data_IF_143634681543
#
_entry.id   IF_143634681543
#
_cell.length_a   1.000
_cell.length_b   1.000
_cell.length_c   1.000
_cell.angle_alpha   90.00
_cell.angle_beta   90.00
_cell.angle_gamma   90.00
#
_symmetry.space_group_name_H-M   'P 1'
#
loop_
_entity.id
_entity.type
_entity.pdbx_description
1 polymer ?
#
# COMPACT_ATOMS: atom_id res chain seq x y z
N UNK A 1 -14.12 12.62 -21.97
CA UNK A 1 -12.53 12.30 -22.04
C UNK A 1 -12.15 12.19 -23.75
N UNK A 2 -11.68 12.79 -24.59
CA UNK A 2 -11.23 12.22 -26.19
C UNK A 2 -10.35 10.65 -25.59
N UNK A 3 -9.47 10.18 -24.76
CA UNK A 3 -9.22 8.88 -25.12
C UNK A 3 -9.87 8.10 -24.71
N UNK A 4 -11.33 8.47 -23.83
CA UNK A 4 -12.19 7.51 -23.40
C UNK A 4 -13.23 7.36 -24.31
N UNK A 5 -13.49 8.61 -25.36
CA UNK A 5 -14.24 8.25 -26.52
C UNK A 5 -14.36 6.91 -27.72
N UNK A 6 -12.81 7.06 -27.59
CA UNK A 6 -12.03 5.58 -27.95
C UNK A 6 -12.67 4.23 -27.60
N UNK A 7 -12.16 4.47 -26.77
CA UNK A 7 -12.42 3.21 -25.85
C UNK A 7 -13.90 2.37 -25.44
N UNK A 8 -14.80 3.95 -25.53
CA UNK A 8 -16.02 3.30 -25.39
C UNK A 8 -16.58 3.05 -26.77
N UNK A 9 -16.25 3.56 -28.18
CA UNK A 9 -16.65 3.31 -29.22
C UNK A 9 -16.50 1.98 -30.06
N UNK A 10 -14.73 1.29 -28.74
CA UNK A 10 -14.37 -0.35 -29.81
C UNK A 10 -15.52 -0.78 -28.68
N UNK A 11 -15.70 -0.64 -27.54
CA UNK A 11 -16.57 -1.29 -26.99
C UNK A 11 -17.62 -1.96 -27.45
N UNK A 12 -18.27 -0.60 -27.97
CA UNK A 12 -19.87 -0.99 -28.64
C UNK A 12 -19.76 -1.69 -29.83
N UNK A 13 -18.64 -1.40 -30.60
CA UNK A 13 -18.47 -1.82 -32.16
C UNK A 13 -17.96 -3.74 -31.78
N UNK A 14 -17.52 -4.04 -30.44
CA UNK A 14 -17.20 -5.22 -30.12
C UNK A 14 -18.66 -6.19 -29.69
N UNK A 15 -19.37 -5.53 -28.62
CA UNK A 15 -20.88 -5.77 -28.68
C UNK A 15 -21.55 -6.25 -29.64
N UNK A 16 -21.84 -5.27 -30.70
CA UNK A 16 -22.53 -4.86 -31.80
C UNK A 16 -22.45 -6.14 -33.02
N UNK A 17 -20.91 -6.16 -32.96
CA UNK A 17 -20.47 -7.20 -33.95
C UNK A 17 -20.53 -9.09 -33.42
N UNK A 18 -21.01 -8.40 -32.12
CA UNK A 18 -21.02 -10.16 -31.34
C UNK A 18 -19.42 -10.55 -30.99
N UNK A 19 -18.88 -9.81 -30.42
CA UNK A 19 -17.25 -10.46 -30.63
C UNK A 19 -17.17 -10.65 -29.48
N UNK A 20 -18.48 -9.49 -28.48
CA UNK A 20 -18.55 -10.13 -27.01
C UNK A 20 -19.33 -9.74 -26.78
N UNK A 21 -20.18 -10.63 -25.81
CA UNK A 21 -21.53 -10.30 -25.00
C UNK A 21 -21.66 -9.27 -23.80
N UNK A 22 -20.75 -9.37 -23.01
CA UNK A 22 -20.47 -8.05 -22.23
C UNK A 22 -19.46 -7.09 -22.00
N UNK A 23 -19.12 -6.47 -21.52
CA UNK A 23 -18.25 -5.39 -21.16
C UNK A 23 -18.36 -5.07 -20.22
N UNK A 24 -17.33 -4.00 -19.70
CA UNK A 24 -17.51 -3.10 -18.56
C UNK A 24 -16.12 -2.25 -19.05
N UNK A 25 -16.80 -0.56 -18.76
CA UNK A 25 -15.53 0.52 -18.61
C UNK A 25 -15.85 1.81 -17.97
N UNK A 26 -14.50 2.08 -17.21
CA UNK A 26 -14.93 3.45 -16.87
C UNK A 26 -14.28 4.35 -17.64
N UNK A 27 -15.15 6.02 -17.42
CA UNK A 27 -15.02 7.02 -18.77
C UNK A 27 -15.12 7.98 -17.48
N UNK A 28 -14.49 9.31 -18.61
CA UNK A 28 -14.45 10.51 -18.24
C UNK A 28 -15.36 10.85 -18.29
N UNK A 29 -16.10 11.96 -17.89
CA UNK A 29 -16.93 12.76 -18.31
C UNK A 29 -16.89 14.43 -17.72
N UNK A 30 -17.06 15.13 -18.79
CA UNK A 30 -16.61 16.60 -18.51
C UNK A 30 -17.94 17.17 -17.96
N UNK A 31 -17.89 17.67 -16.27
CA UNK A 31 -19.36 18.03 -15.46
C UNK A 31 -19.04 19.85 -15.89
N UNK A 32 -19.80 20.41 -16.62
CA UNK A 32 -19.04 21.68 -16.73
C UNK A 32 -19.90 22.55 -15.57
N UNK A 33 -20.95 22.37 -14.60
CA UNK A 33 -21.16 22.98 -13.79
C UNK A 33 -20.40 23.13 -12.69
N UNK A 34 -19.29 22.17 -12.53
CA UNK A 34 -18.46 21.74 -11.64
C UNK A 34 -16.83 21.75 -11.86
N UNK A 35 -17.04 22.49 -13.81
CA UNK A 35 -15.72 22.97 -14.19
C UNK A 35 -14.40 21.55 -13.84
N UNK A 36 -14.84 20.27 -13.77
CA UNK A 36 -14.54 18.86 -13.65
C UNK A 36 -14.81 17.54 -14.29
N UNK A 37 -13.45 16.66 -14.84
CA UNK A 37 -14.36 15.38 -14.76
C UNK A 37 -14.72 14.77 -13.83
N UNK A 38 -15.65 13.78 -13.69
CA UNK A 38 -16.23 12.75 -13.22
C UNK A 38 -16.15 11.00 -13.58
N UNK A 39 -15.96 10.33 -13.32
CA UNK A 39 -15.50 9.03 -13.39
C UNK A 39 -16.98 8.50 -13.21
N UNK A 40 -17.59 7.64 -14.77
CA UNK A 40 -18.82 6.86 -14.99
C UNK A 40 -18.38 5.06 -14.98
N UNK A 41 -18.23 4.51 -14.04
CA UNK A 41 -18.70 2.85 -14.57
C UNK A 41 -19.79 2.64 -15.06
N UNK A 42 -19.28 1.86 -16.59
CA UNK A 42 -20.17 1.66 -17.33
C UNK A 42 -20.14 0.08 -17.60
N UNK A 43 -21.36 -0.89 -17.28
CA UNK A 43 -21.45 -2.21 -17.60
C UNK A 43 -22.63 -2.53 -18.44
N UNK A 44 -21.94 -2.99 -19.63
CA UNK A 44 -22.89 -3.32 -20.85
C UNK A 44 -23.13 -4.50 -20.99
N UNK A 45 -24.26 -5.31 -21.39
CA UNK A 45 -24.35 -6.22 -21.75
C UNK A 45 -25.53 -6.87 -23.58
N UNK A 46 -24.91 -7.43 -24.12
CA UNK A 46 -26.52 -8.05 -25.26
C UNK A 46 -27.31 -8.54 -24.47
N UNK A 47 -28.33 -8.17 -25.11
CA UNK A 47 -30.11 -8.92 -24.51
C UNK A 47 -30.55 -8.76 -26.23
N UNK A 48 -31.14 -10.58 -25.66
CA UNK A 48 -31.70 -11.19 -27.05
C UNK A 48 -33.45 -11.49 -26.93
N UNK A 49 -33.53 -10.63 -25.72
CA UNK A 49 -35.48 -11.04 -24.87
C UNK A 49 -36.38 -10.39 -25.22
N UNK A 50 -35.74 -9.11 -26.58
CA UNK A 50 -37.15 -7.93 -27.13
C UNK A 50 -37.63 -8.49 -28.34
N UNK A 51 -38.59 -9.13 -28.88
CA UNK A 51 -38.81 -9.12 -30.13
C UNK A 51 -38.24 -9.60 -31.36
N UNK A 52 -36.96 -10.32 -30.99
CA UNK A 52 -36.03 -11.10 -31.46
C UNK A 52 -35.03 -9.69 -32.28
N UNK A 53 -34.87 -8.40 -31.42
CA UNK A 53 -33.88 -7.68 -31.45
C UNK A 53 -32.71 -7.59 -30.79
N UNK A 54 -31.54 -7.73 -30.85
CA UNK A 54 -30.37 -7.53 -30.06
C UNK A 54 -30.21 -6.45 -29.68
N UNK A 55 -30.65 -5.76 -28.66
CA UNK A 55 -30.38 -4.69 -27.71
C UNK A 55 -29.22 -4.70 -26.77
N UNK A 56 -28.33 -3.57 -26.66
CA UNK A 56 -27.41 -3.72 -25.81
C UNK A 56 -27.91 -2.41 -24.53
N UNK A 57 -27.94 -3.55 -23.38
CA UNK A 57 -28.48 -2.89 -22.16
C UNK A 57 -27.40 -2.98 -21.32
N UNK A 58 -27.60 -2.01 -20.19
CA UNK A 58 -26.86 -1.48 -19.31
C UNK A 58 -26.61 -0.55 -18.02
N UNK A 59 -25.45 -0.72 -17.04
CA UNK A 59 -25.72 0.32 -15.83
C UNK A 59 -24.66 0.91 -16.11
N UNK A 60 -24.70 2.34 -15.45
CA UNK A 60 -23.64 3.19 -15.10
C UNK A 60 -24.02 3.87 -13.49
N UNK A 61 -22.73 4.39 -12.85
CA UNK A 61 -22.38 4.28 -11.65
C UNK A 61 -21.15 4.75 -11.63
N UNK A 62 -21.84 6.58 -10.59
CA UNK A 62 -21.21 7.43 -10.77
C UNK A 62 -19.74 7.02 -9.21
N UNK A 63 -18.16 7.03 -10.10
CA UNK A 63 -17.06 6.30 -9.20
C UNK A 63 -16.64 7.36 -8.76
N UNK A 64 -16.99 8.54 -8.76
CA UNK A 64 -15.92 9.87 -9.01
C UNK A 64 -15.18 9.54 -7.53
N UNK A 65 -15.95 9.89 -6.75
CA UNK A 65 -15.49 9.82 -5.23
C UNK A 65 -14.60 8.53 -4.66
N UNK A 66 -15.23 7.22 -5.11
CA UNK A 66 -13.87 6.04 -5.18
C UNK A 66 -12.63 6.15 -5.83
N UNK A 67 -12.49 6.85 -7.10
CA UNK A 67 -11.50 7.06 -8.07
C UNK A 67 -10.65 8.18 -7.04
N UNK A 68 -11.13 9.75 -6.42
CA UNK A 68 -10.34 10.37 -6.03
C UNK A 68 -9.85 10.27 -4.78
N UNK A 69 -10.92 9.16 -4.08
CA UNK A 69 -9.92 8.63 -2.42
C UNK A 69 -8.56 7.83 -2.91
N UNK A 70 -9.34 6.40 -4.04
CA UNK A 70 -7.63 5.88 -4.60
C UNK A 70 -6.63 6.71 -5.08
N UNK A 71 -6.91 7.59 -5.68
CA UNK A 71 -5.87 8.61 -5.79
C UNK A 71 -5.18 9.27 -4.94
N UNK A 72 -5.98 10.14 -3.86
CA UNK A 72 -5.65 10.44 -2.82
C UNK A 72 -4.44 9.12 -1.75
N UNK A 73 -5.37 8.44 -1.42
CA UNK A 73 -4.32 7.52 -0.97
C UNK A 73 -2.95 6.60 -1.53
N UNK A 74 -2.61 6.99 -2.89
CA UNK A 74 -1.62 6.40 -3.83
C UNK A 74 -0.83 7.60 -4.03
N UNK A 75 -1.58 8.90 -4.07
CA UNK A 75 -0.29 9.90 -3.57
C UNK A 75 0.54 10.35 -2.27
N UNK A 76 -0.41 9.71 -1.27
CA UNK A 76 -0.02 9.97 0.20
C UNK A 76 1.42 8.85 0.21
N UNK A 77 0.74 7.18 -0.04
CA UNK A 77 1.47 6.22 -0.16
C UNK A 77 3.52 6.39 -0.71
N UNK A 78 3.46 7.17 -2.23
CA UNK A 78 4.18 7.48 -2.56
C UNK A 78 5.34 8.70 -2.03
N UNK A 79 4.48 10.13 -1.27
CA UNK A 79 5.12 10.34 -0.68
C UNK A 79 5.48 10.28 0.62
N UNK A 80 4.96 9.18 1.52
CA UNK A 80 5.76 8.18 2.44
C UNK A 80 6.79 7.98 2.37
N UNK A 81 6.56 6.78 0.80
CA UNK A 81 7.70 6.19 0.69
C UNK A 81 9.13 6.85 -0.16
N UNK A 82 9.23 8.28 -0.35
CA UNK A 82 9.70 9.13 -0.90
C UNK A 82 10.48 10.20 0.40
N UNK A 83 9.47 10.27 1.31
CA UNK A 83 10.35 10.69 3.05
C UNK A 83 10.86 9.77 3.21
N UNK A 84 10.59 8.26 3.41
CA UNK A 84 11.42 6.92 4.04
C UNK A 84 12.98 6.75 3.03
N UNK A 85 12.48 7.18 1.64
CA UNK A 85 14.12 6.95 1.17
C UNK A 85 15.24 8.29 1.14
N UNK A 86 14.61 9.21 1.58
CA UNK A 86 15.36 10.67 1.34
C UNK A 86 16.33 10.46 3.32
N UNK A 87 15.46 10.11 3.88
CA UNK A 87 15.38 10.20 5.46
C UNK A 87 16.59 9.23 5.70
N UNK A 88 17.31 8.60 6.29
CA UNK A 88 18.14 7.47 7.04
C UNK A 88 17.50 6.85 8.56
N UNK A 89 15.82 6.96 7.88
CA UNK A 89 15.04 6.52 9.03
C UNK A 89 14.19 4.91 8.22
N UNK A 90 14.62 3.66 9.04
CA UNK A 90 13.95 2.82 8.97
C UNK A 90 12.34 2.96 9.45
N UNK A 91 11.86 1.79 8.76
CA UNK A 91 10.53 1.24 9.00
C UNK A 91 10.07 0.50 9.55
N UNK A 92 9.99 0.14 10.86
CA UNK A 92 9.53 -1.00 11.62
C UNK A 92 8.48 -1.87 12.19
N UNK A 93 7.95 -2.69 11.60
CA UNK A 93 6.64 -3.47 12.42
C UNK A 93 7.14 -4.53 12.89
N UNK A 94 6.44 -4.94 14.71
CA UNK A 94 6.80 -6.42 15.00
C UNK A 94 5.18 -6.40 15.63
N UNK A 95 5.40 -7.86 15.24
CA UNK A 95 3.74 -8.87 15.69
C UNK A 95 4.50 -9.54 16.98
N UNK A 96 3.70 -8.67 17.90
CA UNK A 96 3.46 -9.09 19.29
C UNK A 96 2.95 -11.03 19.51
N UNK A 97 2.53 -11.52 18.71
CA UNK A 97 1.90 -12.62 18.86
C UNK A 97 3.06 -13.68 18.11
N UNK A 98 3.53 -13.16 16.79
CA UNK A 98 4.75 -13.85 16.57
C UNK A 98 6.18 -13.84 16.89
N UNK A 99 5.95 -12.70 17.58
CA UNK A 99 7.72 -11.69 18.26
C UNK A 99 8.39 -11.86 16.49
N UNK A 100 7.94 -11.51 15.73
CA UNK A 100 9.26 -11.15 14.81
C UNK A 100 8.70 -9.38 14.17
N UNK A 101 9.74 -9.34 14.15
CA UNK A 101 9.95 -7.90 12.98
C UNK A 101 10.07 -7.82 11.37
N UNK A 102 9.33 -7.39 11.13
CA UNK A 102 9.40 -7.18 9.42
C UNK A 102 9.90 -5.41 9.68
N UNK A 103 10.85 -5.19 9.11
CA UNK A 103 11.84 -4.28 8.24
C UNK A 103 11.29 -3.44 7.17
N UNK A 104 11.38 -2.16 6.71
CA UNK A 104 10.93 -1.85 5.56
C UNK A 104 12.43 -0.73 5.39
N UNK A 105 12.81 -0.78 3.88
CA UNK A 105 13.71 -0.24 3.66
C UNK A 105 14.80 0.09 4.53
N UNK A 106 15.46 -1.03 5.19
CA UNK A 106 16.43 -0.83 6.15
C UNK A 106 17.84 -0.89 5.19
N UNK A 107 18.68 0.03 5.13
CA UNK A 107 19.70 0.33 4.66
C UNK A 107 21.15 -0.32 5.34
N UNK A 108 20.88 -0.68 7.01
CA UNK A 108 21.48 -0.71 7.37
C UNK A 108 21.83 -2.13 7.37
N UNK A 109 21.04 -3.35 7.37
CA UNK A 109 21.02 -4.49 7.78
C UNK A 109 20.19 -5.57 5.86
N UNK A 110 19.59 -4.72 5.26
CA UNK A 110 19.73 -4.56 3.74
C UNK A 110 18.81 -6.27 4.06
N UNK A 111 17.53 -5.57 5.00
CA UNK A 111 16.51 -6.75 5.10
C UNK A 111 15.35 -6.32 4.16
N UNK A 112 15.06 -7.29 3.40
CA UNK A 112 14.18 -7.31 2.46
C UNK A 112 12.59 -7.24 3.11
N UNK A 113 11.50 -6.62 2.29
CA UNK A 113 10.41 -6.35 2.81
C UNK A 113 9.43 -7.60 3.46
N UNK A 114 10.23 -8.43 2.71
CA UNK A 114 9.50 -9.96 3.07
C UNK A 114 10.35 -11.00 3.91
N UNK A 115 11.45 -10.67 4.71
CA UNK A 115 12.20 -11.17 5.43
C UNK A 115 11.61 -10.66 6.72
N UNK A 116 11.15 -11.76 7.92
CA UNK A 116 10.55 -12.07 9.29
C UNK A 116 11.64 -12.22 9.79
N UNK A 117 12.24 -11.44 10.85
CA UNK A 117 13.60 -11.31 11.53
C UNK A 117 13.00 -11.71 13.24
N UNK A 118 13.68 -12.91 13.65
CA UNK A 118 13.20 -12.95 15.43
C UNK A 118 13.73 -12.11 16.20
N UNK A 119 13.24 -11.80 17.03
CA UNK A 119 14.00 -10.98 18.47
C UNK A 119 15.60 -11.06 18.84
N UNK A 120 15.75 -12.69 18.50
CA UNK A 120 16.98 -13.45 18.99
C UNK A 120 18.08 -12.89 17.71
N UNK A 121 17.82 -12.89 16.42
CA UNK A 121 18.63 -12.95 15.14
C UNK A 121 18.19 -11.11 15.22
N UNK A 122 17.26 -10.47 15.54
CA UNK A 122 17.70 -8.66 15.78
C UNK A 122 18.62 -8.17 16.64
N UNK A 123 19.23 -8.86 17.61
CA UNK A 123 19.47 -9.03 19.35
C UNK A 123 21.26 -9.61 18.68
N UNK A 124 21.56 -10.19 17.45
CA UNK A 124 22.76 -10.89 17.07
C UNK A 124 23.46 -9.75 15.94
N UNK A 125 22.63 -8.67 15.61
CA UNK A 125 23.04 -7.71 15.29
C UNK A 125 23.63 -5.99 16.09
N UNK A 126 23.25 -6.74 17.14
CA UNK A 126 23.28 -5.42 18.01
C UNK A 126 24.77 -5.53 18.95
N UNK A 127 25.06 -4.09 19.29
CA UNK A 127 26.85 -4.14 19.75
C UNK A 127 26.73 -4.98 21.07
N UNK A 128 26.97 -5.74 21.89
CA UNK A 128 27.25 -6.96 22.67
C UNK A 128 27.03 -6.05 24.03
N UNK A 129 27.34 -5.22 24.39
CA UNK A 129 27.30 -4.03 25.22
C UNK A 129 26.06 -3.52 25.34
N UNK A 130 25.22 -3.49 24.46
CA UNK A 130 23.70 -2.78 24.20
C UNK A 130 22.73 -3.76 24.06
N UNK A 131 23.12 -5.24 23.91
CA UNK A 131 22.19 -6.02 24.17
C UNK A 131 20.97 -6.46 25.07
N UNK A 132 21.91 -6.54 26.31
CA UNK A 132 20.78 -6.67 27.62
C UNK A 132 19.45 -5.26 27.39
N UNK A 133 19.95 -4.20 27.19
CA UNK A 133 19.22 -2.99 27.50
C UNK A 133 18.15 -3.20 26.62
N UNK A 134 18.49 -3.72 25.23
CA UNK A 134 18.00 -3.93 24.18
C UNK A 134 16.97 -5.00 24.52
N UNK A 135 17.12 -5.71 24.78
CA UNK A 135 16.03 -7.12 25.10
C UNK A 135 15.12 -6.58 26.60
N UNK A 136 15.59 -5.76 27.28
CA UNK A 136 14.76 -5.35 28.06
C UNK A 136 13.69 -4.39 28.14
N UNK A 137 14.23 -3.79 27.32
CA UNK A 137 13.20 -2.69 27.01
C UNK A 137 11.87 -3.33 25.92
N UNK A 138 13.05 -4.50 25.16
CA UNK A 138 11.10 -5.12 24.24
C UNK A 138 10.63 -6.08 25.22
N UNK A 139 11.22 -6.62 25.97
CA UNK A 139 10.37 -7.06 27.11
C UNK A 139 9.54 -6.74 27.90
N UNK A 140 10.18 -5.67 28.11
CA UNK A 140 9.03 -4.35 28.72
C UNK A 140 7.92 -3.94 28.21
N UNK A 141 7.89 -3.68 26.87
CA UNK A 141 6.67 -3.73 25.75
C UNK A 141 5.94 -4.99 25.64
N UNK A 142 6.43 -5.90 25.92
CA UNK A 142 5.26 -7.14 25.74
C UNK A 142 5.22 -7.49 27.05
N UNK A 143 5.21 -7.22 28.06
CA UNK A 143 4.48 -7.31 29.24
C UNK A 143 3.73 -6.04 30.07
N UNK A 144 3.50 -5.38 28.92
CA UNK A 144 2.83 -4.29 28.96
C UNK A 144 2.89 -3.67 29.76
N UNK A 145 4.17 -3.39 30.42
CA UNK A 145 4.69 -2.42 31.53
C UNK A 145 5.05 -1.10 30.84
N UNK A 146 5.11 -1.16 29.83
CA UNK A 146 5.95 0.20 29.11
C UNK A 146 4.44 0.40 27.64
N UNK A 147 4.01 1.52 27.39
CA UNK A 147 3.06 1.80 26.23
C UNK A 147 4.35 1.91 25.07
N UNK A 148 5.58 3.23 25.36
CA UNK A 148 6.05 2.94 24.10
C UNK A 148 8.17 2.59 24.57
N UNK A 149 8.23 2.04 23.13
CA UNK A 149 9.83 2.11 23.32
C UNK A 149 10.47 3.12 23.19
N UNK A 150 11.98 3.28 23.48
CA UNK A 150 12.78 4.52 23.22
C UNK A 150 14.12 3.84 23.49
N UNK A 151 14.87 4.05 22.53
CA UNK A 151 16.33 3.43 23.14
C UNK A 151 17.57 3.74 21.80
N UNK A 152 18.16 4.27 22.39
CA UNK A 152 19.91 4.22 21.19
C UNK A 152 20.99 3.23 21.64
N UNK A 153 20.82 2.13 20.23
CA UNK A 153 21.98 1.10 20.93
C UNK A 153 22.61 1.11 19.08
N UNK A 154 24.24 0.56 19.35
CA UNK A 154 24.78 0.04 17.90
C UNK A 154 24.42 -1.07 17.67
N UNK A 155 24.22 -0.66 15.99
CA UNK A 155 24.07 -1.95 15.57
C UNK A 155 25.25 -2.01 14.24
N UNK A 156 25.51 -3.28 13.67
CA UNK A 156 26.26 -3.75 13.02
C UNK A 156 26.06 -3.51 11.76
N UNK A 157 26.33 -2.98 10.95
CA UNK A 157 26.33 -2.66 9.05
C UNK A 157 26.98 -3.86 8.17
N UNK A 158 26.16 -4.64 7.74
CA UNK A 158 26.38 -5.86 6.76
C UNK A 158 27.80 -5.53 5.97
N UNK A 159 27.81 -4.16 5.33
CA UNK A 159 28.64 -4.25 4.43
C UNK A 159 30.31 -3.72 4.89
N UNK A 160 30.62 -3.31 5.91
CA UNK A 160 31.60 -2.92 6.58
C UNK A 160 32.04 -3.27 7.79
N UNK A 161 31.11 -3.98 8.53
CA UNK A 161 31.66 -4.59 9.89
C UNK A 161 31.64 -3.22 11.11
N UNK A 162 31.24 -1.81 10.31
CA UNK A 162 31.17 -0.75 11.56
C UNK A 162 30.09 -0.80 12.29
N UNK A 163 30.12 -0.28 13.20
CA UNK A 163 28.93 -0.32 14.36
C UNK A 163 28.36 1.28 14.15
N UNK A 164 26.95 1.32 13.82
CA UNK A 164 26.66 3.03 13.93
C UNK A 164 25.17 2.55 15.00
N UNK A 165 25.25 4.15 15.11
CA UNK A 165 24.53 4.68 16.72
C UNK A 165 23.20 4.70 15.94
N UNK A 166 22.03 4.01 16.57
CA UNK A 166 20.74 4.08 16.06
C UNK A 166 19.61 4.76 17.34
N UNK A 167 19.08 5.11 16.87
CA UNK A 167 17.78 5.39 17.71
C UNK A 167 16.31 5.27 17.24
N UNK A 168 16.05 4.27 18.11
CA UNK A 168 14.77 2.96 17.93
C UNK A 168 13.61 3.71 18.71
N UNK A 169 12.76 3.95 18.12
CA UNK A 169 11.15 4.80 18.94
C UNK A 169 10.24 3.50 18.13
N UNK A 170 8.74 2.81 18.96
CA UNK A 170 8.16 2.03 19.17
C UNK A 170 6.86 2.37 19.61
N UNK A 171 5.75 2.33 19.09
CA UNK A 171 4.16 2.42 19.86
C UNK A 171 3.69 1.85 18.98
N UNK A 172 2.94 1.01 20.50
CA UNK A 172 1.97 0.00 20.37
C UNK A 172 0.85 0.65 19.14
N UNK A 173 0.48 -0.32 18.22
CA UNK A 173 -0.83 0.06 16.80
C UNK A 173 -1.75 -1.28 17.07
N UNK A 174 -3.22 -0.79 17.26
CA UNK A 174 -3.96 -1.74 17.63
C UNK A 174 -4.72 -1.59 16.43
N UNK A 175 -4.90 -2.37 15.38
CA UNK A 175 -5.67 -2.64 14.48
C UNK A 175 -6.92 -3.33 14.40
#
# INVERSE_FOLDING_TARGET
HPQDSALLADLFSQLQNKKITQGQITVRVFNEPENQYRYYESRMRLSTEHRGKVQIVGTQLDVTEKMQMAKKTQDLIAKRELAMQVSDIVHWDFDVRTQKFESYNDPINNYTSDQLVSITEYLEVIHPEDQSSVNDAIQSMLSGNKININFTCRIQTKYDDTWQYCSVTGVPFEY
#
